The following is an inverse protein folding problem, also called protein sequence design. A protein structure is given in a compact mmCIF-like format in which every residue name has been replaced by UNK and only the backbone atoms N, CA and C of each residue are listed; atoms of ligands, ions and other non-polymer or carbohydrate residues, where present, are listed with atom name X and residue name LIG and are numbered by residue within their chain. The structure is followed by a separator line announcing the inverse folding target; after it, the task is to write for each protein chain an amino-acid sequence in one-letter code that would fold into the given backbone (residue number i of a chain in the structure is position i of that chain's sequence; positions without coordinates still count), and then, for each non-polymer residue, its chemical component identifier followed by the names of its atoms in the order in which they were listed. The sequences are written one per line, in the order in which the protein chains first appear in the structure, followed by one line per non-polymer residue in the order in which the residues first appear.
data_IF_448716503396
#
_entry.id   IF_448716503396
#
_cell.length_a   1.000
_cell.length_b   1.000
_cell.length_c   1.000
_cell.angle_alpha   90.00
_cell.angle_beta   90.00
_cell.angle_gamma   90.00
#
_symmetry.space_group_name_H-M   'P 1'
#
loop_
_entity.id
_entity.type
_entity.pdbx_description
1 polymer ?
#
# COMPACT_ATOMS: atom_id res chain seq x y z
N UNK A 1 -32.33 4.32 -14.95
CA UNK A 1 -31.67 2.86 -15.92
C UNK A 1 -31.63 1.92 -15.23
N UNK A 2 -31.95 0.84 -15.59
CA UNK A 2 -31.56 -0.69 -14.92
C UNK A 2 -31.12 -1.55 -15.89
N UNK A 3 -29.96 -2.28 -15.18
CA UNK A 3 -29.27 -3.06 -16.21
C UNK A 3 -30.05 -4.37 -16.45
N UNK A 4 -30.30 -4.44 -17.69
CA UNK A 4 -31.21 -5.62 -18.06
C UNK A 4 -30.54 -7.46 -18.04
N UNK A 5 -29.33 -7.16 -17.67
CA UNK A 5 -29.17 -8.88 -17.35
C UNK A 5 -28.92 -8.61 -15.61
N UNK A 6 -28.84 -8.03 -15.03
CA UNK A 6 -29.10 -7.94 -13.36
C UNK A 6 -30.02 -7.59 -12.85
N UNK A 7 -30.95 -6.29 -13.32
CA UNK A 7 -31.98 -6.10 -12.43
C UNK A 7 -31.73 -5.25 -11.67
N UNK A 8 -30.27 -4.54 -11.60
CA UNK A 8 -29.78 -3.75 -10.65
C UNK A 8 -29.87 -2.23 -11.27
N UNK A 9 -30.30 -1.60 -10.10
CA UNK A 9 -30.25 0.20 -10.57
C UNK A 9 -28.76 0.40 -11.54
N UNK A 10 -28.51 1.13 -12.29
CA UNK A 10 -27.35 1.27 -13.00
C UNK A 10 -27.35 2.65 -12.31
N UNK A 11 -26.26 2.96 -11.60
CA UNK A 11 -25.77 3.88 -10.60
C UNK A 11 -24.33 4.59 -11.95
N UNK A 12 -25.05 5.89 -12.76
CA UNK A 12 -23.89 6.63 -13.22
C UNK A 12 -22.60 6.41 -12.83
N UNK A 13 -21.92 5.74 -13.27
CA UNK A 13 -20.48 5.78 -12.98
C UNK A 13 -19.55 4.38 -12.00
N UNK A 14 -20.88 3.61 -11.55
CA UNK A 14 -20.34 2.71 -11.30
C UNK A 14 -19.95 1.44 -12.09
N UNK A 15 -18.87 1.16 -12.07
CA UNK A 15 -18.05 0.22 -13.42
C UNK A 15 -17.91 -0.65 -12.53
N UNK A 16 -17.65 -2.16 -12.76
CA UNK A 16 -17.12 -3.11 -12.37
C UNK A 16 -15.71 -3.31 -12.60
N UNK A 17 -15.05 -2.48 -11.98
CA UNK A 17 -13.55 -2.61 -11.81
C UNK A 17 -13.29 -2.59 -10.28
N UNK A 18 -13.54 -3.27 -9.74
CA UNK A 18 -13.23 -3.43 -8.02
C UNK A 18 -11.61 -3.62 -8.12
N UNK A 19 -11.37 -3.33 -7.53
CA UNK A 19 -9.63 -3.37 -6.72
C UNK A 19 -9.21 -3.73 -5.79
N UNK A 20 -8.84 -5.38 -5.48
CA UNK A 20 -7.98 -5.73 -4.66
C UNK A 20 -6.07 -5.10 -4.34
N UNK A 21 -5.99 -4.55 -3.03
CA UNK A 21 -5.03 -3.69 -2.74
C UNK A 21 -4.41 -4.46 -2.11
N UNK A 22 -3.03 -5.43 -2.22
CA UNK A 22 -2.21 -5.86 -1.48
C UNK A 22 -1.24 -5.18 -1.02
N UNK A 23 -0.54 -4.55 0.54
CA UNK A 23 0.13 -3.67 0.23
C UNK A 23 1.34 -4.18 0.53
N UNK A 24 1.27 -5.16 -0.13
CA UNK A 24 2.87 -5.88 0.53
C UNK A 24 4.13 -6.10 -0.61
N UNK A 25 5.37 -5.73 -1.13
CA UNK A 25 6.14 -5.93 -2.13
C UNK A 25 5.63 -7.16 -2.62
N UNK A 26 5.45 -7.48 -4.10
CA UNK A 26 5.05 -8.86 -5.48
C UNK A 26 6.23 -10.44 -4.37
N UNK A 27 7.73 -9.86 -4.37
CA UNK A 27 8.52 -11.05 -3.69
C UNK A 27 7.81 -11.27 -2.09
N UNK A 28 7.49 -10.24 -1.14
CA UNK A 28 7.69 -10.66 0.11
C UNK A 28 5.53 -11.72 -0.10
N UNK A 29 4.37 -11.25 -0.68
CA UNK A 29 3.24 -11.88 -1.23
C UNK A 29 4.04 -13.33 -1.75
N UNK A 30 4.88 -13.66 -3.02
CA UNK A 30 5.43 -14.89 -3.14
C UNK A 30 5.74 -15.66 -2.27
N UNK A 31 6.38 -15.07 -1.45
CA UNK A 31 6.99 -15.77 -0.15
C UNK A 31 6.33 -16.29 0.72
N UNK A 32 5.41 -15.57 1.43
CA UNK A 32 3.60 -15.92 2.11
C UNK A 32 3.25 -16.98 1.30
N UNK A 33 2.46 -16.78 -0.25
CA UNK A 33 2.20 -18.18 -1.17
C UNK A 33 2.71 -19.40 -0.48
N UNK A 34 3.95 -19.27 -0.51
CA UNK A 34 5.37 -20.78 -0.27
C UNK A 34 4.37 -21.20 0.88
N UNK A 35 4.65 -20.54 2.02
CA UNK A 35 4.32 -20.49 3.19
C UNK A 35 2.56 -20.95 3.53
N UNK A 36 1.53 -21.05 2.58
CA UNK A 36 0.29 -21.49 2.75
C UNK A 36 -0.40 -20.53 2.80
N UNK A 37 0.03 -19.49 3.31
CA UNK A 37 -0.53 -17.60 3.03
C UNK A 37 -0.80 -17.53 1.61
N UNK A 38 -0.84 -16.39 1.22
CA UNK A 38 -0.69 -15.71 -0.28
C UNK A 38 -1.95 -14.76 -0.53
N UNK A 39 -1.96 -14.48 -1.51
CA UNK A 39 -3.13 -13.50 -2.19
C UNK A 39 -3.84 -14.00 -3.34
N UNK A 40 -5.06 -13.22 -3.59
CA UNK A 40 -6.50 -13.65 -4.65
C UNK A 40 -5.94 -14.04 -5.52
N UNK A 41 -5.77 -15.56 -6.15
CA UNK A 41 -6.17 -16.03 -7.26
C UNK A 41 -7.10 -15.22 -8.60
N UNK A 42 -6.26 -14.60 -9.13
CA UNK A 42 -7.35 -13.72 -10.01
C UNK A 42 -8.68 -14.24 -10.72
N UNK A 43 -8.49 -15.88 -11.23
CA UNK A 43 -9.29 -16.71 -11.62
C UNK A 43 -10.52 -16.86 -11.17
N UNK A 44 -10.52 -16.80 -9.85
CA UNK A 44 -11.39 -16.72 -8.42
C UNK A 44 -12.15 -15.36 -8.43
N UNK A 45 -11.77 -13.90 -8.96
CA UNK A 45 -12.18 -12.92 -8.71
C UNK A 45 -12.54 -12.17 -10.01
N UNK A 46 -13.38 -12.86 -10.51
CA UNK A 46 -13.66 -12.08 -11.88
C UNK A 46 -14.37 -10.38 -11.78
N UNK A 47 -14.10 -9.57 -12.54
CA UNK A 47 -14.83 -8.17 -12.38
C UNK A 47 -13.66 -7.90 -11.23
N UNK A 48 -13.11 -8.17 -10.84
CA UNK A 48 -11.51 -7.83 -10.18
C UNK A 48 -10.31 -7.03 -10.52
N UNK A 49 -9.29 -6.43 -10.54
CA UNK A 49 -8.25 -6.74 -10.48
C UNK A 49 -7.14 -6.12 -9.40
N UNK A 50 -6.07 -6.79 -9.11
CA UNK A 50 -5.35 -7.01 -8.02
C UNK A 50 -3.98 -6.05 -8.62
N UNK A 51 -3.36 -5.42 -7.59
CA UNK A 51 -1.97 -4.45 -7.48
C UNK A 51 -1.42 -4.97 -6.27
N UNK A 52 -0.27 -4.75 -5.92
CA UNK A 52 0.85 -5.03 -5.24
C UNK A 52 0.90 -3.86 -5.09
N UNK A 53 1.61 -2.90 -3.68
CA UNK A 53 1.97 -1.95 -3.55
C UNK A 53 3.14 -2.36 -2.67
N UNK A 54 4.31 -1.36 -3.03
CA UNK A 54 5.57 -1.84 -2.29
C UNK A 54 6.00 -1.32 -0.77
N UNK A 55 4.90 -1.15 0.37
CA UNK A 55 4.90 -1.01 1.40
C UNK A 55 5.82 -1.97 2.27
N UNK A 56 7.06 -1.89 2.83
CA UNK A 56 8.11 -3.05 3.43
C UNK A 56 7.11 -3.43 4.69
N UNK A 57 7.51 -4.21 5.53
CA UNK A 57 7.11 -4.82 6.59
C UNK A 57 7.63 -3.75 8.09
N UNK A 58 6.92 -3.96 8.93
CA UNK A 58 7.56 -3.44 10.24
C UNK A 58 9.22 -3.31 10.52
N UNK A 59 9.91 -4.30 10.68
CA UNK A 59 11.38 -4.65 10.65
C UNK A 59 11.97 -3.46 9.94
N UNK A 60 11.27 -3.57 8.24
CA UNK A 60 12.27 -2.63 7.41
C UNK A 60 11.95 -1.28 8.08
N UNK A 61 10.87 -0.52 8.35
CA UNK A 61 10.12 0.44 8.93
C UNK A 61 10.69 0.77 10.22
N UNK A 62 11.22 0.05 11.30
CA UNK A 62 11.63 0.48 12.46
C UNK A 62 13.53 0.55 11.82
N UNK A 63 14.20 -0.05 11.12
CA UNK A 63 15.35 0.06 10.80
C UNK A 63 15.33 1.25 9.85
N UNK A 64 14.66 1.61 9.39
CA UNK A 64 14.75 2.81 8.71
C UNK A 64 14.43 4.40 9.41
N UNK A 65 13.71 3.91 10.68
CA UNK A 65 13.76 4.94 11.52
C UNK A 65 15.21 5.19 12.55
N UNK A 66 16.12 4.12 12.71
CA UNK A 66 16.65 4.27 13.70
C UNK A 66 17.73 4.83 12.74
N UNK A 67 17.90 4.93 11.36
CA UNK A 67 18.87 5.31 10.45
C UNK A 67 18.58 6.68 10.52
N UNK A 68 17.36 7.25 10.80
CA UNK A 68 16.84 8.59 10.82
C UNK A 68 17.41 9.23 12.03
N UNK A 69 16.63 8.75 12.58
CA UNK A 69 17.45 9.00 14.52
C UNK A 69 19.07 9.29 14.66
N UNK A 70 19.73 8.45 13.75
CA UNK A 70 20.72 8.30 14.20
C UNK A 70 21.66 9.20 13.41
N UNK A 71 20.97 9.63 11.66
CA UNK A 71 21.50 10.58 11.25
C UNK A 71 21.62 12.20 11.84
N UNK A 72 20.84 12.34 12.84
CA UNK A 72 19.78 13.66 12.93
C UNK A 72 20.69 13.82 14.93
N UNK A 73 20.65 12.90 15.90
CA UNK A 73 21.11 12.50 16.67
C UNK A 73 21.75 14.18 17.46
N UNK A 74 22.69 14.31 16.75
CA UNK A 74 23.77 15.02 17.29
C UNK A 74 23.60 16.78 16.69
N UNK A 75 22.30 17.22 15.74
CA UNK A 75 21.82 18.37 14.86
C UNK A 75 21.90 19.53 15.84
N UNK A 76 21.10 19.14 16.72
CA UNK A 76 21.40 20.36 17.61
C UNK A 76 22.93 20.36 18.88
N UNK A 77 23.97 19.83 18.63
CA UNK A 77 24.87 20.08 19.27
C UNK A 77 26.16 20.58 18.87
N UNK A 78 25.99 19.58 17.35
CA UNK A 78 26.98 19.67 16.14
C UNK A 78 26.97 20.74 15.68
N UNK A 79 27.78 21.84 14.78
CA UNK A 79 28.03 22.62 14.06
C UNK A 79 27.64 22.06 12.48
N UNK A 80 27.98 20.75 12.84
CA UNK A 80 28.28 20.10 10.89
C UNK A 80 26.72 19.64 10.91
N UNK A 81 26.09 19.80 9.55
CA UNK A 81 24.62 18.88 8.92
C UNK A 81 25.03 17.91 9.41
N UNK A 82 23.46 17.19 9.44
CA UNK A 82 23.02 16.29 9.27
C UNK A 82 24.04 15.14 8.62
N UNK A 83 23.83 14.07 9.01
CA UNK A 83 24.60 13.04 7.98
C UNK A 83 23.44 12.96 6.64
N UNK A 84 24.04 13.61 5.57
CA UNK A 84 23.10 13.16 4.21
C UNK A 84 22.95 12.15 4.05
N UNK A 85 24.20 11.12 3.64
CA UNK A 85 24.03 10.05 3.56
C UNK A 85 23.74 9.01 3.70
N UNK A 86 23.68 8.98 5.23
CA UNK A 86 22.59 8.10 6.49
C UNK A 86 20.91 8.48 6.09
N UNK A 87 20.50 9.49 5.80
CA UNK A 87 19.15 10.36 5.56
C UNK A 87 18.85 9.36 4.33
N UNK A 88 20.07 9.56 2.97
CA UNK A 88 19.49 8.91 2.14
C UNK A 88 19.06 7.41 2.11
N UNK A 89 20.43 6.89 2.39
CA UNK A 89 20.37 5.11 3.01
C UNK A 89 19.39 4.81 4.21
N UNK A 90 18.46 5.55 4.81
CA UNK A 90 18.02 4.98 5.60
C UNK A 90 16.02 4.39 4.86
N UNK A 91 16.25 5.57 3.36
CA UNK A 91 14.84 4.43 2.73
C UNK A 91 13.33 5.57 3.10
N UNK A 92 14.14 6.41 4.43
CA UNK A 92 12.23 6.90 4.92
C UNK A 92 11.53 7.57 4.13
N UNK A 93 11.73 8.25 3.10
CA UNK A 93 11.21 9.39 2.19
C UNK A 93 10.60 8.05 1.28
N UNK A 94 11.59 7.16 0.77
CA UNK A 94 10.80 6.53 -0.41
C UNK A 94 9.91 5.67 0.55
N UNK A 95 9.68 5.04 2.17
CA UNK A 95 8.64 3.96 2.42
C UNK A 95 7.50 5.13 2.62
N UNK A 96 7.71 6.79 2.85
CA UNK A 96 6.30 7.36 3.11
C UNK A 96 5.86 8.22 1.87
N UNK A 97 6.37 8.17 0.68
CA UNK A 97 6.10 8.30 -0.38
C UNK A 97 4.94 7.11 -1.05
N UNK A 98 5.61 5.52 -0.69
CA UNK A 98 4.78 4.40 -1.04
C UNK A 98 3.75 3.99 -0.53
N UNK A 99 3.43 5.08 0.66
CA UNK A 99 2.19 4.31 1.37
C UNK A 99 1.30 5.58 0.47
N UNK A 100 1.69 7.22 0.61
CA UNK A 100 0.88 8.17 -0.15
C UNK A 100 0.60 7.51 -1.32
N UNK A 101 1.35 7.24 -2.30
CA UNK A 101 0.85 6.14 -3.21
C UNK A 101 0.03 5.85 -3.30
N UNK A 102 -0.25 4.65 -2.48
CA UNK A 102 -0.85 3.53 -1.96
C UNK A 102 -2.13 4.01 -1.83
N UNK A 103 -2.39 4.82 -1.07
CA UNK A 103 -3.27 6.17 -0.67
C UNK A 103 -4.52 6.67 -1.82
N UNK A 104 -3.24 7.46 -2.47
CA UNK A 104 -3.69 8.22 -3.26
C UNK A 104 -4.15 7.54 -4.92
N UNK A 105 -3.81 5.87 -4.98
CA UNK A 105 -4.66 4.97 -5.87
C UNK A 105 -5.78 4.50 -5.33
N UNK A 106 -5.79 4.06 -4.18
CA UNK A 106 -6.61 3.50 -3.45
C UNK A 106 -8.12 5.10 -3.87
N UNK A 107 -7.91 6.17 -3.25
CA UNK A 107 -8.65 7.39 -3.09
C UNK A 107 -9.31 7.57 -4.95
N UNK A 108 -8.22 7.44 -6.01
CA UNK A 108 -8.84 7.18 -7.48
C UNK A 108 -9.69 6.18 -7.94
N UNK A 109 -9.41 5.15 -7.55
CA UNK A 109 -10.43 4.17 -7.20
C UNK A 109 -11.40 4.31 -7.21
N UNK A 110 -11.94 4.86 -5.86
CA UNK A 110 -13.57 5.20 -5.42
C UNK A 110 -14.01 6.22 -5.76
N UNK A 111 -13.15 7.70 -5.49
CA UNK A 111 -13.58 8.67 -6.26
C UNK A 111 -13.69 9.44 -8.06
N UNK A 112 -13.06 8.51 -8.34
CA UNK A 112 -13.13 9.00 -9.64
C UNK A 112 -13.96 7.68 -10.74
N UNK A 113 -13.21 6.21 -10.43
CA UNK A 113 -13.77 5.31 -11.13
C UNK A 113 -14.93 4.77 -10.34
N UNK A 114 -15.37 4.96 -9.31
CA UNK A 114 -16.58 4.75 -8.02
C UNK A 114 -16.33 3.56 -8.63
N UNK A 115 -15.23 2.66 -7.69
CA UNK A 115 -15.69 1.50 -7.76
C UNK A 115 -15.45 0.81 -6.45
N UNK A 116 -15.43 -0.56 -6.12
CA UNK A 116 -14.63 -0.70 -4.97
C UNK A 116 -13.45 -0.96 -4.56
N UNK A 117 -12.60 -1.01 -3.37
CA UNK A 117 -11.37 -1.44 -3.20
C UNK A 117 -11.62 -2.48 -1.77
N UNK A 118 -10.84 -3.57 -1.76
CA UNK A 118 -10.53 -4.49 -0.77
C UNK A 118 -8.68 -4.28 -0.47
N UNK A 119 -8.54 -3.60 0.68
CA UNK A 119 -6.87 -3.25 1.21
C UNK A 119 -6.52 -4.46 1.92
N UNK A 120 -5.91 -5.10 2.11
CA UNK A 120 -4.99 -6.05 2.68
C UNK A 120 -3.85 -5.89 2.63
N UNK A 121 -3.08 -6.34 3.97
CA UNK A 121 -1.44 -6.65 4.17
C UNK A 121 -1.25 -8.01 4.19
N UNK A 122 -0.31 -8.90 5.24
CA UNK A 122 0.25 -9.63 6.16
C UNK A 122 -1.50 -10.12 6.66
N UNK A 123 -1.14 -9.28 8.15
CA UNK A 123 -2.43 -9.44 9.21
C UNK A 123 -3.71 -8.61 9.33
N UNK A 124 -3.03 -7.62 8.28
CA UNK A 124 -4.79 -6.45 7.94
C UNK A 124 -4.52 -5.42 9.00
N UNK A 125 -3.49 -5.33 10.08
CA UNK A 125 -3.70 -4.26 11.05
C UNK A 125 -2.41 -3.10 10.80
N UNK A 126 -1.27 -3.13 10.26
CA UNK A 126 -0.48 -2.00 10.29
C UNK A 126 -0.76 -1.49 8.97
N UNK A 127 -0.56 -1.93 7.76
CA UNK A 127 -0.09 -1.15 6.29
C UNK A 127 -1.50 -0.95 5.67
N UNK A 128 -2.35 -1.83 6.24
CA UNK A 128 -4.07 -1.83 5.99
C UNK A 128 -4.32 -0.71 6.38
N UNK A 129 -4.19 0.00 7.51
CA UNK A 129 -4.91 0.80 8.40
C UNK A 129 -4.36 1.92 7.97
N UNK A 130 -2.82 2.12 7.88
CA UNK A 130 -2.30 3.41 6.91
C UNK A 130 -2.68 3.87 5.68
N UNK A 131 -3.35 2.76 4.75
CA UNK A 131 -3.75 3.23 4.25
C UNK A 131 -5.55 3.11 3.78
N UNK A 132 -5.88 2.86 5.09
CA UNK A 132 -7.54 3.36 4.94
C UNK A 132 -7.75 4.29 5.60
N UNK A 133 -7.10 4.65 6.33
CA UNK A 133 -7.28 5.99 7.28
C UNK A 133 -7.67 7.10 6.54
#
# INVERSE_FOLDING_TARGET
MYDEKTGQRLIYGAQQSNLIVDARPTVNAMVNQVQGMGSEPMDRYPGSRKVFLSIENIHIMRNSLNKVVEAIKDADISPLPPNRELLANSGWLKHTRAVLQGASLITRQIGIFHSHVLIHCSDGWDRTSQLSA
#
